data_IF_540047784670
#
_entry.id   IF_540047784670
#
_cell.length_a   1.000
_cell.length_b   1.000
_cell.length_c   1.000
_cell.angle_alpha   90.00
_cell.angle_beta   90.00
_cell.angle_gamma   90.00
#
_symmetry.space_group_name_H-M   'P 1'
#
loop_
_entity.id
_entity.type
_entity.pdbx_description
1 polymer ?
#
# COMPACT_ATOMS: atom_id res chain seq x y z
N UNK A 1 12.77 -12.47 60.36
CA UNK A 1 12.96 -14.00 60.15
C UNK A 1 11.68 -14.23 59.10
N UNK A 2 12.46 -14.68 58.07
CA UNK A 2 12.82 -15.93 57.41
C UNK A 2 12.12 -16.46 56.49
N UNK A 3 11.74 -16.43 55.01
CA UNK A 3 12.26 -16.91 53.95
C UNK A 3 11.53 -18.21 53.50
N UNK A 4 10.88 -18.27 52.10
CA UNK A 4 11.21 -19.28 50.68
C UNK A 4 10.29 -20.33 50.96
N UNK A 5 9.54 -20.59 49.92
CA UNK A 5 10.10 -21.45 48.80
C UNK A 5 9.54 -22.15 47.52
N UNK A 6 9.72 -21.72 46.54
CA UNK A 6 9.01 -22.14 45.51
C UNK A 6 8.47 -23.53 45.03
N UNK A 7 7.91 -23.96 44.31
CA UNK A 7 7.23 -25.45 44.21
C UNK A 7 7.19 -25.46 42.37
N UNK A 8 7.77 -26.69 42.00
CA UNK A 8 8.33 -26.49 40.18
C UNK A 8 7.74 -27.04 39.72
N UNK A 9 7.14 -27.09 38.42
CA UNK A 9 6.35 -27.78 37.84
C UNK A 9 7.08 -27.81 36.48
N UNK A 10 8.50 -27.94 36.53
CA UNK A 10 9.19 -28.78 35.80
C UNK A 10 9.54 -30.24 36.02
N UNK A 11 9.34 -30.94 36.86
CA UNK A 11 9.38 -32.24 37.16
C UNK A 11 8.99 -33.45 36.79
N UNK A 12 7.77 -33.08 35.30
CA UNK A 12 7.01 -34.42 35.43
C UNK A 12 7.39 -34.73 33.95
N UNK A 13 8.26 -34.21 33.33
CA UNK A 13 9.05 -34.99 31.85
C UNK A 13 9.89 -35.23 32.01
N UNK A 14 10.79 -35.33 32.74
CA UNK A 14 12.33 -35.94 33.08
C UNK A 14 11.68 -37.33 33.87
N UNK A 15 10.96 -38.06 34.74
CA UNK A 15 10.94 -39.02 35.18
C UNK A 15 10.09 -40.08 34.11
N UNK A 16 9.73 -39.69 33.08
CA UNK A 16 8.70 -40.48 32.23
C UNK A 16 9.91 -40.84 31.17
N UNK A 17 11.25 -40.09 31.26
CA UNK A 17 12.46 -40.30 30.18
C UNK A 17 13.32 -41.37 30.73
N UNK A 18 13.37 -41.64 31.61
CA UNK A 18 14.49 -42.29 32.66
C UNK A 18 14.34 -43.42 32.65
N UNK A 19 12.68 -44.04 32.79
CA UNK A 19 12.02 -45.37 32.48
C UNK A 19 12.66 -46.24 31.50
N UNK A 20 12.70 -45.23 30.45
CA UNK A 20 12.61 -45.67 29.20
C UNK A 20 14.10 -46.04 28.54
N UNK A 21 15.39 -46.20 29.69
CA UNK A 21 16.62 -46.44 29.15
C UNK A 21 16.81 -45.67 27.68
N UNK A 22 16.50 -44.73 27.14
CA UNK A 22 17.39 -44.41 26.14
C UNK A 22 18.14 -43.71 26.35
N UNK A 23 19.60 -43.93 26.43
CA UNK A 23 20.62 -42.94 27.06
C UNK A 23 20.76 -41.90 25.68
N UNK A 24 20.37 -40.62 25.53
CA UNK A 24 20.84 -39.47 24.53
C UNK A 24 21.77 -38.92 25.14
N UNK A 25 22.59 -39.57 24.68
CA UNK A 25 23.90 -38.76 24.76
C UNK A 25 23.71 -37.85 23.74
N UNK A 26 23.24 -36.82 23.85
CA UNK A 26 23.68 -35.54 23.09
C UNK A 26 25.18 -34.88 23.76
N UNK A 27 25.79 -35.60 22.06
CA UNK A 27 27.22 -34.48 22.20
C UNK A 27 27.25 -33.51 21.47
N UNK A 28 27.40 -32.34 23.37
CA UNK A 28 27.44 -31.39 23.02
C UNK A 28 28.57 -30.48 23.20
N UNK A 29 29.06 -31.03 21.55
CA UNK A 29 30.39 -30.44 21.41
C UNK A 29 30.01 -29.48 20.87
N UNK A 30 31.51 -28.02 21.05
CA UNK A 30 31.31 -26.84 20.96
C UNK A 30 31.29 -26.23 19.68
N UNK A 31 29.83 -26.17 19.02
CA UNK A 31 29.53 -25.66 17.71
C UNK A 31 29.76 -24.32 18.02
N UNK A 32 30.48 -23.70 17.06
CA UNK A 32 30.77 -22.50 17.21
C UNK A 32 29.64 -21.95 16.52
N UNK A 33 28.48 -21.33 17.00
CA UNK A 33 27.57 -20.79 16.38
C UNK A 33 27.79 -20.11 14.78
N UNK A 34 27.78 -20.65 13.67
CA UNK A 34 28.42 -19.92 12.37
C UNK A 34 28.31 -17.89 12.38
N UNK A 35 28.65 -17.50 11.96
CA UNK A 35 28.35 -16.07 12.11
C UNK A 35 27.32 -15.87 11.07
N UNK A 36 26.23 -15.14 11.28
CA UNK A 36 25.55 -15.08 10.11
C UNK A 36 26.01 -14.35 8.76
N UNK A 37 26.74 -13.51 8.37
CA UNK A 37 27.16 -13.16 7.39
C UNK A 37 27.89 -14.49 6.58
N UNK A 38 28.69 -15.35 7.47
CA UNK A 38 28.99 -16.46 6.56
C UNK A 38 27.72 -18.09 6.22
N UNK A 39 26.66 -17.22 6.90
CA UNK A 39 25.96 -18.36 6.63
C UNK A 39 25.09 -17.99 4.82
N UNK A 40 25.11 -16.78 5.33
CA UNK A 40 24.45 -15.84 3.22
C UNK A 40 25.79 -16.07 2.59
N UNK A 41 27.02 -15.74 3.06
CA UNK A 41 28.37 -16.05 1.91
C UNK A 41 27.96 -17.63 1.48
N UNK A 42 27.79 -18.37 2.49
CA UNK A 42 27.88 -20.22 1.83
C UNK A 42 26.70 -19.85 0.55
N UNK A 43 25.69 -19.75 0.58
CA UNK A 43 24.61 -19.78 0.29
C UNK A 43 24.82 -19.02 -1.53
N UNK A 44 25.93 -17.93 -0.88
CA UNK A 44 25.59 -17.14 -2.57
C UNK A 44 27.02 -17.40 -3.48
N UNK A 45 27.82 -18.39 -2.81
CA UNK A 45 28.91 -19.12 -3.37
C UNK A 45 28.15 -20.21 -4.20
N UNK A 46 27.49 -20.92 -3.64
CA UNK A 46 26.45 -21.86 -3.83
C UNK A 46 25.67 -21.75 -5.07
N UNK A 47 24.91 -20.73 -5.15
CA UNK A 47 24.06 -20.14 -5.92
C UNK A 47 25.08 -19.66 -7.14
N UNK A 48 26.15 -19.30 -6.79
CA UNK A 48 27.43 -18.98 -7.77
C UNK A 48 27.50 -19.66 -8.96
N UNK A 49 27.79 -21.00 -7.94
CA UNK A 49 28.34 -22.20 -8.77
C UNK A 49 27.43 -23.21 -9.68
N UNK A 50 25.57 -22.82 -9.26
CA UNK A 50 24.33 -23.00 -9.74
C UNK A 50 23.95 -22.40 -11.22
N UNK A 51 24.59 -20.55 -10.86
CA UNK A 51 24.11 -19.61 -12.28
C UNK A 51 24.89 -19.95 -13.49
N UNK A 52 23.84 -19.43 -14.53
CA UNK A 52 24.84 -19.81 -15.97
C UNK A 52 26.38 -19.21 -15.67
N UNK A 53 26.84 -20.17 -16.78
CA UNK A 53 28.71 -19.74 -16.87
C UNK A 53 29.03 -18.12 -17.63
N UNK A 54 27.96 -17.18 -17.34
CA UNK A 54 28.37 -16.09 -17.98
C UNK A 54 27.51 -15.12 -17.39
N UNK A 55 26.94 -15.47 -16.08
CA UNK A 55 26.23 -14.40 -14.68
C UNK A 55 27.23 -13.73 -14.59
N UNK A 56 26.76 -12.18 -14.27
CA UNK A 56 27.48 -11.38 -14.17
C UNK A 56 26.97 -10.61 -12.07
N UNK A 57 26.05 -10.68 -12.13
CA UNK A 57 25.42 -10.47 -11.11
C UNK A 57 24.26 -11.45 -10.51
N UNK A 58 23.93 -11.92 -9.63
CA UNK A 58 22.89 -12.83 -8.73
C UNK A 58 22.00 -11.76 -8.08
N UNK A 59 20.61 -12.00 -7.77
CA UNK A 59 19.78 -11.41 -7.06
C UNK A 59 19.45 -12.43 -6.34
N UNK A 60 19.40 -12.43 -5.08
CA UNK A 60 18.57 -13.68 -4.27
C UNK A 60 17.27 -12.58 -3.35
N UNK A 61 16.06 -13.79 -3.05
CA UNK A 61 15.40 -13.13 -2.71
C UNK A 61 14.64 -14.60 -1.58
N UNK A 62 14.90 -14.25 -0.28
CA UNK A 62 14.36 -15.59 0.44
C UNK A 62 12.81 -14.90 1.64
N UNK A 63 11.61 -15.16 1.36
CA UNK A 63 10.72 -14.52 2.06
C UNK A 63 10.74 -16.34 2.64
N UNK A 64 10.42 -15.53 4.60
CA UNK A 64 10.48 -16.94 5.60
C UNK A 64 9.32 -15.75 6.31
N UNK A 65 8.23 -16.64 6.98
CA UNK A 65 7.13 -16.70 8.15
C UNK A 65 6.66 -17.87 8.63
N UNK A 66 6.67 -17.93 10.00
CA UNK A 66 5.44 -19.39 10.66
C UNK A 66 5.69 -20.58 9.83
N UNK A 67 7.01 -21.07 9.13
CA UNK A 67 7.64 -22.07 8.43
C UNK A 67 6.86 -21.70 7.32
N UNK A 68 6.42 -20.97 6.48
CA UNK A 68 6.25 -21.21 5.22
C UNK A 68 7.57 -20.41 4.05
N UNK A 69 8.06 -20.80 3.09
CA UNK A 69 8.88 -19.97 2.17
C UNK A 69 9.20 -20.22 1.21
N UNK A 70 9.67 -18.38 0.70
CA UNK A 70 10.00 -18.63 -1.08
C UNK A 70 11.19 -18.28 -1.10
N UNK A 71 11.35 -19.01 -2.72
CA UNK A 71 13.13 -18.83 -2.39
C UNK A 71 13.20 -18.25 -3.98
N UNK A 72 13.71 -17.24 -4.35
CA UNK A 72 14.06 -16.64 -5.98
C UNK A 72 15.23 -15.82 -6.29
N UNK A 73 15.86 -16.77 -7.35
CA UNK A 73 17.16 -16.15 -7.83
C UNK A 73 17.40 -16.40 -9.01
N UNK A 74 17.92 -15.01 -9.38
CA UNK A 74 17.71 -14.46 -11.06
C UNK A 74 19.46 -14.06 -11.01
N UNK A 75 19.75 -14.63 -12.50
CA UNK A 75 21.49 -14.20 -12.56
C UNK A 75 20.76 -13.26 -13.51
N UNK A 76 21.62 -11.96 -13.69
CA UNK A 76 21.76 -11.29 -14.80
C UNK A 76 22.68 -11.55 -15.68
N UNK A 77 22.92 -12.01 -16.83
CA UNK A 77 23.45 -12.58 -18.23
C UNK A 77 23.78 -11.41 -19.16
N UNK A 78 24.47 -11.47 -19.74
CA UNK A 78 24.76 -10.70 -21.47
C UNK A 78 23.60 -10.32 -22.00
N UNK A 79 22.92 -12.28 -22.17
CA UNK A 79 21.37 -12.23 -23.23
C UNK A 79 20.24 -11.85 -22.32
N UNK A 80 20.19 -11.51 -21.07
CA UNK A 80 19.11 -11.06 -20.16
C UNK A 80 19.39 -11.98 -18.53
N UNK A 81 18.04 -11.85 -18.15
CA UNK A 81 17.42 -11.91 -16.48
C UNK A 81 17.49 -13.62 -16.65
N UNK A 82 18.21 -14.91 -15.75
CA UNK A 82 17.76 -16.30 -15.89
C UNK A 82 17.53 -16.56 -14.78
N UNK A 83 16.86 -17.15 -14.27
CA UNK A 83 15.86 -18.02 -12.87
C UNK A 83 17.53 -18.86 -12.59
N UNK A 84 17.61 -18.47 -11.07
CA UNK A 84 18.59 -19.87 -11.10
C UNK A 84 17.77 -21.08 -10.21
N UNK A 85 17.65 -22.03 -10.11
CA UNK A 85 17.26 -22.93 -9.27
C UNK A 85 17.62 -23.09 -8.42
N UNK A 86 16.70 -23.53 -6.60
CA UNK A 86 17.26 -23.31 -5.29
C UNK A 86 17.09 -24.15 -5.05
N UNK A 87 17.78 -25.39 -4.77
CA UNK A 87 17.53 -26.68 -3.86
C UNK A 87 17.66 -26.69 -2.73
N UNK A 88 16.73 -27.00 -2.24
CA UNK A 88 15.86 -27.19 -0.73
C UNK A 88 17.10 -27.11 0.67
N UNK A 89 18.61 -27.42 0.15
CA UNK A 89 19.66 -27.77 1.00
C UNK A 89 20.22 -26.33 0.81
N UNK A 90 20.16 -25.47 0.04
CA UNK A 90 20.85 -24.31 -0.04
C UNK A 90 19.98 -23.56 0.73
N UNK A 91 18.39 -23.59 1.32
CA UNK A 91 17.81 -22.68 2.13
C UNK A 91 18.14 -22.76 3.75
N UNK A 92 18.44 -24.16 3.92
CA UNK A 92 19.00 -24.43 5.12
C UNK A 92 20.02 -23.34 5.89
N UNK A 93 20.82 -22.84 5.36
CA UNK A 93 21.95 -21.95 6.29
C UNK A 93 20.85 -20.56 6.28
N UNK A 94 20.18 -19.85 5.33
CA UNK A 94 19.19 -18.92 5.22
C UNK A 94 18.13 -18.80 6.84
N UNK A 95 17.35 -20.71 6.73
CA UNK A 95 17.00 -20.59 8.18
C UNK A 95 17.69 -20.46 8.84
N UNK A 96 18.99 -20.90 9.14
CA UNK A 96 19.61 -20.99 10.02
C UNK A 96 19.86 -19.57 10.63
N UNK A 97 19.97 -18.63 10.24
CA UNK A 97 20.42 -16.83 9.76
C UNK A 97 19.39 -16.52 10.59
N UNK A 98 18.03 -16.93 9.91
CA UNK A 98 17.12 -16.03 10.40
C UNK A 98 16.65 -16.26 12.11
N UNK A 99 17.45 -17.60 11.94
CA UNK A 99 16.58 -18.07 13.50
C UNK A 99 17.72 -17.35 14.48
N UNK A 100 19.39 -16.93 14.20
CA UNK A 100 20.24 -16.87 14.91
C UNK A 100 20.57 -15.13 14.84
N UNK A 101 19.78 -14.36 13.76
CA UNK A 101 19.74 -13.07 13.62
C UNK A 101 18.30 -12.32 13.84
N UNK A 102 18.06 -12.34 14.72
CA UNK A 102 16.67 -11.99 15.58
C UNK A 102 17.25 -10.74 16.23
N UNK A 103 16.45 -9.96 15.85
CA UNK A 103 16.56 -8.27 16.25
C UNK A 103 15.26 -8.36 17.27
N UNK A 104 15.24 -6.51 17.52
CA UNK A 104 14.27 -6.36 18.27
C UNK A 104 12.85 -6.38 17.73
N UNK A 105 13.11 -6.20 16.87
CA UNK A 105 11.63 -6.22 15.39
C UNK A 105 11.28 -7.83 15.36
N UNK A 106 11.74 -8.54 16.17
CA UNK A 106 11.87 -10.14 15.70
C UNK A 106 12.55 -10.43 14.53
N UNK A 107 12.74 -11.79 14.07
CA UNK A 107 13.67 -12.13 12.81
C UNK A 107 12.53 -11.36 11.44
N UNK A 108 13.87 -10.79 10.39
CA UNK A 108 13.33 -10.19 9.25
C UNK A 108 12.23 -11.49 8.43
N UNK A 109 11.45 -10.39 7.66
CA UNK A 109 10.67 -11.59 6.63
C UNK A 109 10.92 -11.72 5.03
N UNK A 110 11.83 -11.01 5.11
CA UNK A 110 12.93 -10.85 3.77
C UNK A 110 14.14 -10.97 3.88
N UNK A 111 14.93 -12.08 3.16
CA UNK A 111 16.30 -11.70 3.13
C UNK A 111 16.80 -11.31 1.68
N UNK A 112 16.96 -9.99 1.06
CA UNK A 112 17.74 -9.83 -0.22
C UNK A 112 19.54 -9.73 -0.34
N UNK A 113 19.82 -10.57 -1.09
CA UNK A 113 21.58 -10.22 -1.48
C UNK A 113 21.29 -9.52 -2.75
N UNK A 114 22.48 -9.01 -3.13
CA UNK A 114 23.33 -9.13 -4.45
C UNK A 114 24.41 -9.38 -4.47
N UNK A 115 25.00 -10.39 -5.31
CA UNK A 115 26.59 -10.83 -5.36
C UNK A 115 26.56 -10.83 -6.91
N UNK A 116 28.05 -10.21 -7.25
CA UNK A 116 28.67 -10.21 -8.01
C UNK A 116 30.21 -11.19 -8.67
N UNK A 117 30.61 -11.46 -9.54
CA UNK A 117 31.35 -12.62 -10.03
C UNK A 117 32.72 -12.69 -8.85
N UNK A 118 32.97 -11.13 -8.36
CA UNK A 118 34.18 -10.75 -7.82
C UNK A 118 34.01 -10.93 -6.29
N UNK A 119 32.56 -11.59 -5.85
CA UNK A 119 32.48 -12.20 -4.45
C UNK A 119 32.11 -10.87 -3.88
N UNK A 120 31.32 -9.59 -4.57
CA UNK A 120 31.21 -8.88 -4.01
C UNK A 120 29.73 -8.67 -3.34
N UNK A 121 29.44 -9.29 -1.97
CA UNK A 121 27.68 -9.57 -1.24
C UNK A 121 27.57 -8.17 -0.87
N UNK A 122 26.14 -7.88 -1.18
CA UNK A 122 25.13 -6.79 -0.39
C UNK A 122 24.39 -7.33 0.03
N UNK A 123 23.97 -7.01 1.38
CA UNK A 123 22.69 -7.87 2.21
C UNK A 123 21.91 -7.25 2.55
N UNK A 124 20.21 -7.35 2.55
CA UNK A 124 19.43 -6.08 3.14
C UNK A 124 18.50 -7.12 3.69
N UNK A 125 17.63 -6.63 4.26
CA UNK A 125 16.78 -7.54 4.97
C UNK A 125 15.48 -6.44 5.27
N UNK A 126 14.04 -6.86 4.71
CA UNK A 126 12.85 -6.39 5.03
C UNK A 126 12.22 -6.80 5.92
N UNK A 127 11.13 -5.63 6.88
CA UNK A 127 10.33 -5.79 7.39
C UNK A 127 9.15 -6.33 7.15
N UNK A 128 8.59 -5.85 5.59
CA UNK A 128 7.93 -5.70 4.99
C UNK A 128 7.04 -4.60 5.17
N UNK A 129 7.54 -3.01 5.37
CA UNK A 129 6.89 -1.82 5.70
C UNK A 129 6.17 -1.73 4.29
N UNK A 130 6.44 -2.41 3.26
CA UNK A 130 5.74 -2.20 2.64
C UNK A 130 5.06 -3.36 1.82
N UNK A 131 4.09 -3.96 1.11
CA UNK A 131 3.70 -5.21 0.10
C UNK A 131 5.11 -5.42 -0.62
N UNK A 132 5.23 -6.95 -0.55
CA UNK A 132 6.08 -7.65 -1.77
C UNK A 132 5.13 -7.85 -2.70
N UNK A 133 6.26 -7.79 -3.90
CA UNK A 133 6.10 -8.90 -4.82
C UNK A 133 4.99 -10.13 -4.62
N UNK A 134 3.93 -9.88 -5.92
CA UNK A 134 2.84 -11.10 -5.18
C UNK A 134 3.13 -12.24 -5.18
N UNK A 135 4.68 -12.69 -6.15
CA UNK A 135 5.30 -13.96 -6.11
C UNK A 135 6.69 -14.31 -5.09
N UNK A 136 6.58 -13.21 -4.33
CA UNK A 136 7.53 -13.05 -3.11
C UNK A 136 6.13 -13.10 -1.75
N UNK A 137 4.85 -12.81 -1.75
CA UNK A 137 4.01 -12.40 -0.38
C UNK A 137 3.66 -14.24 -0.43
N UNK A 138 3.95 -14.00 1.47
CA UNK A 138 3.61 -15.51 1.93
C UNK A 138 2.09 -15.53 1.98
N UNK A 139 1.45 -16.65 2.31
CA UNK A 139 -0.01 -16.51 2.80
C UNK A 139 -0.08 -16.02 4.08
N UNK A 140 -1.13 -15.27 4.77
CA UNK A 140 -1.43 -14.46 5.29
C UNK A 140 -1.44 -15.32 7.06
N UNK A 141 -1.87 -16.36 6.88
CA UNK A 141 -1.55 -17.93 7.92
C UNK A 141 -0.33 -17.85 8.66
N UNK A 142 0.77 -17.53 7.39
CA UNK A 142 2.17 -18.10 7.40
C UNK A 142 2.64 -16.64 8.45
N UNK A 143 2.61 -15.59 8.24
CA UNK A 143 2.64 -14.25 8.67
C UNK A 143 2.16 -14.19 10.03
N UNK A 144 0.48 -14.76 10.42
CA UNK A 144 0.06 -14.71 11.58
C UNK A 144 1.02 -15.72 12.20
N UNK A 145 1.69 -16.59 11.92
CA UNK A 145 1.96 -17.81 12.80
C UNK A 145 3.53 -17.23 12.91
N UNK A 146 4.13 -15.93 12.54
CA UNK A 146 5.20 -15.33 12.74
C UNK A 146 5.17 -14.46 13.96
N UNK A 147 3.96 -13.77 14.04
CA UNK A 147 3.74 -12.40 14.62
C UNK A 147 3.31 -13.35 16.06
N UNK A 148 2.57 -14.59 15.74
CA UNK A 148 2.36 -15.15 17.34
C UNK A 148 3.80 -15.30 17.38
N UNK A 149 4.73 -16.09 16.84
CA UNK A 149 5.84 -16.66 18.21
C UNK A 149 6.84 -15.16 18.05
N UNK A 150 6.95 -14.42 17.17
CA UNK A 150 7.96 -13.14 17.13
C UNK A 150 6.74 -11.87 17.57
N UNK A 151 5.76 -11.54 18.75
CA UNK A 151 4.99 -10.42 18.75
C UNK A 151 5.82 -9.24 18.36
N UNK A 152 5.28 -8.39 17.56
CA UNK A 152 5.45 -6.87 17.01
C UNK A 152 4.69 -5.83 16.93
N UNK A 153 5.10 -4.35 17.78
CA UNK A 153 4.25 -3.65 17.96
C UNK A 153 3.82 -2.75 16.86
N UNK A 154 4.65 -2.65 15.86
CA UNK A 154 4.72 -1.85 14.98
C UNK A 154 4.45 -2.24 13.11
N UNK A 155 3.86 -3.63 13.32
CA UNK A 155 3.65 -4.23 11.98
C UNK A 155 2.61 -3.10 11.59
N UNK A 156 2.85 -2.68 9.54
CA UNK A 156 2.12 -1.85 8.91
C UNK A 156 1.00 -2.73 8.78
N UNK A 157 0.10 -1.55 8.27
CA UNK A 157 -1.65 -2.00 8.33
C UNK A 157 -1.76 -3.17 7.40
N UNK A 158 -1.08 -2.81 5.97
CA UNK A 158 -1.65 -4.10 5.22
C UNK A 158 -0.94 -5.18 5.58
N UNK A 159 0.13 -5.43 6.30
CA UNK A 159 0.64 -6.62 6.91
C UNK A 159 -0.96 -7.45 7.88
N UNK A 160 -1.15 -5.96 8.81
CA UNK A 160 -2.72 -6.66 9.71
C UNK A 160 -3.26 -7.12 8.82
N UNK A 161 -3.48 -6.60 7.67
CA UNK A 161 -4.72 -6.74 7.01
C UNK A 161 -5.06 -8.11 6.47
N UNK A 162 -3.41 -8.35 5.64
CA UNK A 162 -2.86 -9.76 5.42
C UNK A 162 -3.34 -11.31 5.82
N UNK A 163 -2.91 -10.49 7.10
CA UNK A 163 -2.93 -11.55 8.52
C UNK A 163 -4.35 -12.07 8.74
N UNK A 164 -5.25 -10.20 8.79
CA UNK A 164 -6.32 -10.39 9.73
C UNK A 164 -7.62 -10.16 9.28
N UNK A 165 -7.80 -9.78 7.72
CA UNK A 165 -8.80 -9.45 6.74
C UNK A 165 -9.99 -10.71 6.34
N UNK A 166 -11.36 -10.50 6.97
CA UNK A 166 -12.08 -11.33 7.07
C UNK A 166 -13.27 -10.72 5.82
N UNK A 167 -12.79 -10.03 5.41
CA UNK A 167 -13.96 -9.12 4.52
C UNK A 167 -14.86 -8.16 5.82
N UNK A 168 -14.38 -7.70 6.33
CA UNK A 168 -14.89 -6.85 7.65
C UNK A 168 -15.40 -5.29 7.05
N UNK A 169 -14.81 -5.34 5.47
CA UNK A 169 -15.25 -3.63 5.12
C UNK A 169 -15.81 -4.00 3.84
N UNK A 170 -16.46 -5.60 3.30
CA UNK A 170 -16.97 -5.45 2.00
C UNK A 170 -18.61 -5.50 2.35
N UNK A 171 -19.18 -4.33 1.75
CA UNK A 171 -20.74 -4.17 1.62
C UNK A 171 -21.43 -4.34 0.31
N UNK A 172 -21.78 -5.54 0.50
CA UNK A 172 -22.52 -6.67 -0.64
C UNK A 172 -23.81 -5.80 -1.08
N UNK A 173 -24.39 -5.71 -2.05
CA UNK A 173 -25.84 -4.54 -2.80
C UNK A 173 -26.89 -5.55 -1.68
N UNK A 174 -26.73 -6.27 -1.29
CA UNK A 174 -28.04 -7.07 -0.37
C UNK A 174 -27.78 -6.45 1.06
N UNK A 175 -27.16 -6.24 1.72
CA UNK A 175 -26.77 -5.63 3.09
C UNK A 175 -26.75 -4.46 3.01
N UNK A 176 -26.41 -3.23 1.78
CA UNK A 176 -26.84 -2.38 1.12
C UNK A 176 -27.93 -2.15 2.01
N UNK A 177 -28.97 -2.82 0.74
CA UNK A 177 -30.58 -2.53 1.10
C UNK A 177 -30.96 -2.82 2.63
N UNK A 178 -30.59 -3.71 2.92
CA UNK A 178 -30.41 -4.66 4.27
C UNK A 178 -30.76 -2.99 5.31
N UNK A 179 -29.59 -2.42 5.69
CA UNK A 179 -29.13 -1.48 6.30
C UNK A 179 -29.77 0.19 6.20
N UNK A 180 -30.30 0.14 4.42
CA UNK A 180 -30.99 1.34 4.20
C UNK A 180 -32.30 1.39 5.15
N UNK A 181 -32.67 0.05 4.56
CA UNK A 181 -34.07 -0.17 5.43
C UNK A 181 -34.44 -0.25 6.85
N UNK A 182 -32.95 -0.25 7.76
CA UNK A 182 -32.99 -0.31 9.05
C UNK A 182 -33.56 1.35 10.05
N UNK A 183 -33.34 2.50 9.07
CA UNK A 183 -33.05 3.26 9.75
C UNK A 183 -31.93 3.88 10.75
N UNK A 184 -30.66 3.15 10.56
CA UNK A 184 -29.82 3.95 10.75
C UNK A 184 -29.44 5.24 10.98
N UNK A 185 -28.65 5.33 12.06
CA UNK A 185 -28.36 7.08 12.82
C UNK A 185 -27.61 7.83 11.10
N UNK A 186 -28.39 9.02 11.48
CA UNK A 186 -28.16 9.73 10.04
C UNK A 186 -26.43 9.96 9.90
N UNK A 187 -26.20 9.71 8.31
CA UNK A 187 -25.00 10.04 8.12
C UNK A 187 -24.52 11.93 8.55
N UNK A 188 -23.15 12.09 8.54
CA UNK A 188 -22.56 13.09 8.74
C UNK A 188 -22.57 14.11 7.55
N UNK A 189 -23.45 15.40 7.16
CA UNK A 189 -22.88 16.00 5.87
C UNK A 189 -21.70 17.06 6.23
N UNK A 190 -20.77 17.07 5.15
CA UNK A 190 -19.03 17.38 5.31
C UNK A 190 -18.56 18.15 4.42
N UNK A 191 -19.51 19.17 3.70
CA UNK A 191 -19.16 19.70 2.57
C UNK A 191 -17.93 20.97 3.00
N UNK A 192 -17.47 20.61 4.29
CA UNK A 192 -16.13 21.29 5.05
C UNK A 192 -14.97 20.71 4.54
N UNK A 193 -14.99 19.10 4.41
CA UNK A 193 -14.11 17.92 4.55
C UNK A 193 -13.66 17.89 2.69
N UNK A 194 -14.50 17.95 2.10
CA UNK A 194 -13.99 18.36 0.65
C UNK A 194 -15.13 19.23 -0.28
N UNK A 195 -14.31 19.38 -1.41
CA UNK A 195 -15.12 20.23 -2.27
C UNK A 195 -15.61 19.51 -3.02
N UNK A 196 -16.87 20.58 -3.28
CA UNK A 196 -18.10 19.68 -4.19
C UNK A 196 -17.68 19.14 -5.46
N UNK A 197 -18.18 17.86 -5.62
CA UNK A 197 -18.29 16.82 -6.69
C UNK A 197 -17.77 17.31 -7.87
N UNK A 198 -18.09 18.33 -8.48
CA UNK A 198 -17.58 18.86 -9.93
C UNK A 198 -16.42 19.51 -9.63
N UNK A 199 -16.24 20.51 -8.46
CA UNK A 199 -15.03 21.00 -8.80
C UNK A 199 -13.79 19.47 -8.51
N UNK A 200 -14.13 18.58 -7.55
CA UNK A 200 -13.23 17.83 -7.47
C UNK A 200 -12.64 17.06 -8.36
N UNK A 201 -14.04 16.47 -9.22
CA UNK A 201 -13.56 15.92 -10.30
C UNK A 201 -12.57 16.30 -11.57
N UNK A 202 -13.14 17.84 -11.48
CA UNK A 202 -12.75 18.76 -12.25
C UNK A 202 -11.25 18.62 -12.13
N UNK A 203 -10.32 18.72 -11.27
CA UNK A 203 -9.47 18.95 -10.24
C UNK A 203 -8.05 18.05 -10.16
N UNK A 204 -9.18 16.47 -10.23
CA UNK A 204 -8.15 15.29 -10.64
C UNK A 204 -8.14 14.98 -12.27
N UNK A 205 -9.39 15.89 -13.29
CA UNK A 205 -9.04 15.26 -14.32
C UNK A 205 -7.87 16.07 -14.94
N UNK A 206 -7.40 17.56 -14.17
CA UNK A 206 -6.67 18.27 -14.85
C UNK A 206 -4.88 17.53 -14.42
N UNK A 207 -4.87 17.15 -13.14
CA UNK A 207 -3.89 16.22 -13.16
C UNK A 207 -3.52 15.08 -13.87
N UNK A 208 -4.37 14.37 -13.72
CA UNK A 208 -4.53 12.74 -14.47
C UNK A 208 -3.93 13.42 -16.15
N UNK A 209 -4.67 14.68 -16.67
CA UNK A 209 -4.52 15.03 -18.24
C UNK A 209 -2.67 15.35 -18.41
N UNK A 210 -2.04 15.95 -17.10
CA UNK A 210 -1.03 16.27 -16.69
C UNK A 210 0.33 15.04 -16.84
N UNK A 211 -0.28 14.27 -15.91
CA UNK A 211 0.99 12.89 -15.46
C UNK A 211 0.50 12.01 -16.80
N UNK A 212 -0.72 11.68 -17.72
CA UNK A 212 -0.60 10.89 -18.62
C UNK A 212 0.10 11.77 -19.89
N UNK A 213 -0.18 12.71 -20.04
CA UNK A 213 0.62 13.31 -21.08
C UNK A 213 1.98 13.43 -20.65
N UNK A 214 2.52 13.96 -19.75
CA UNK A 214 4.55 13.68 -18.97
C UNK A 214 4.66 12.41 -18.68
N UNK A 215 4.07 11.39 -19.44
CA UNK A 215 3.95 9.69 -19.13
C UNK A 215 4.91 9.55 -17.78
N UNK A 216 4.55 10.55 -16.69
CA UNK A 216 4.94 9.73 -15.21
C UNK A 216 3.96 8.62 -14.84
N UNK A 217 5.05 7.74 -14.47
CA UNK A 217 5.24 6.33 -14.15
C UNK A 217 4.05 6.59 -13.03
N UNK A 218 3.56 7.23 -12.40
CA UNK A 218 2.56 7.65 -11.15
C UNK A 218 1.62 8.93 -11.16
N UNK A 219 0.79 8.92 -10.73
CA UNK A 219 -0.30 9.96 -10.79
C UNK A 219 -1.69 9.24 -11.06
N UNK A 220 -2.73 10.15 -10.65
CA UNK A 220 -4.27 9.51 -10.98
C UNK A 220 -4.42 9.96 -12.42
N UNK A 221 -6.09 8.59 -12.65
CA UNK A 221 -6.14 8.24 -13.83
C UNK A 221 -7.57 8.48 -13.71
N UNK A 222 -7.94 9.29 -15.07
CA UNK A 222 -9.31 9.12 -15.31
C UNK A 222 -9.76 8.35 -16.29
N UNK A 223 -11.61 7.57 -16.26
CA UNK A 223 -12.19 7.11 -17.03
C UNK A 223 -13.49 8.15 -17.25
N UNK A 224 -14.54 7.82 -17.67
CA UNK A 224 -15.90 8.49 -17.92
C UNK A 224 -16.38 8.61 -16.51
N UNK A 225 -16.77 7.54 -15.61
CA UNK A 225 -17.03 6.62 -14.44
C UNK A 225 -16.14 6.85 -13.14
N UNK A 226 -14.68 6.58 -13.55
CA UNK A 226 -14.04 6.32 -12.14
C UNK A 226 -12.83 7.09 -12.34
N UNK A 227 -12.37 8.19 -11.52
CA UNK A 227 -11.31 8.34 -11.25
C UNK A 227 -10.27 7.69 -10.07
N UNK A 228 -8.71 7.22 -10.45
CA UNK A 228 -8.40 6.59 -9.11
C UNK A 228 -7.05 6.99 -8.86
N UNK A 229 -6.63 7.06 -7.73
CA UNK A 229 -5.40 7.70 -7.38
C UNK A 229 -4.31 6.60 -6.53
N UNK A 230 -3.01 5.94 -6.90
CA UNK A 230 -1.97 5.93 -5.94
C UNK A 230 -1.10 6.20 -5.63
N UNK A 231 -0.33 6.03 -4.76
CA UNK A 231 0.18 7.37 -4.62
C UNK A 231 1.20 6.31 -2.98
N UNK A 232 2.23 7.30 -2.76
CA UNK A 232 3.00 6.93 -1.74
C UNK A 232 2.50 6.66 0.03
N UNK A 233 1.61 7.99 0.13
CA UNK A 233 0.68 8.19 1.12
C UNK A 233 -0.98 6.90 1.29
N UNK A 234 -1.08 6.33 0.38
CA UNK A 234 -2.20 5.89 0.25
C UNK A 234 -2.58 5.82 -1.41
N UNK A 235 -3.80 5.84 -1.50
CA UNK A 235 -4.83 5.52 -2.95
C UNK A 235 -6.30 5.95 -2.07
N UNK A 236 -6.93 6.26 -3.52
CA UNK A 236 -8.58 6.54 -3.76
C UNK A 236 -9.07 6.44 -4.70
N UNK A 237 -10.52 5.59 -4.71
CA UNK A 237 -11.14 5.84 -6.20
C UNK A 237 -12.27 6.90 -5.92
N UNK A 238 -12.41 7.77 -6.80
CA UNK A 238 -13.79 8.69 -6.63
C UNK A 238 -14.82 7.76 -8.05
N UNK A 239 -16.25 7.04 -8.27
CA UNK A 239 -16.98 6.72 -9.05
C UNK A 239 -18.01 7.67 -8.91
N UNK A 240 -18.25 8.35 -10.21
CA UNK A 240 -19.79 8.95 -10.83
C UNK A 240 -21.06 8.14 -11.03
N UNK A 241 -21.97 8.16 -10.53
CA UNK A 241 -23.32 7.28 -10.44
C UNK A 241 -24.16 8.26 -11.35
N UNK A 242 -24.91 7.67 -12.22
CA UNK A 242 -26.54 8.16 -12.49
C UNK A 242 -26.63 8.89 -11.57
N UNK A 243 -27.48 9.98 -11.98
CA UNK A 243 -28.11 10.84 -11.08
C UNK A 243 -27.48 12.08 -9.84
N UNK A 244 -26.55 12.00 -10.67
CA UNK A 244 -25.38 13.29 -9.91
C UNK A 244 -24.89 12.46 -8.77
N UNK A 245 -24.67 11.13 -8.70
CA UNK A 245 -24.23 10.84 -7.21
C UNK A 245 -22.57 10.37 -6.95
N UNK A 246 -21.76 10.00 -6.23
CA UNK A 246 -20.78 9.79 -6.00
C UNK A 246 -20.20 8.87 -4.95
N UNK A 247 -19.62 8.02 -5.17
CA UNK A 247 -18.43 7.35 -4.19
C UNK A 247 -17.34 8.28 -4.35
N UNK A 248 -16.58 8.79 -2.90
CA UNK A 248 -15.19 8.28 -2.71
C UNK A 248 -14.79 7.61 -1.80
N UNK A 249 -14.06 6.94 -1.72
CA UNK A 249 -13.40 5.90 -1.16
C UNK A 249 -11.73 5.40 -1.22
N UNK A 250 -11.24 5.12 -0.28
CA UNK A 250 -9.84 5.19 0.28
C UNK A 250 -9.43 4.73 1.17
N UNK A 251 -7.93 4.72 1.41
CA UNK A 251 -7.20 4.65 2.46
C UNK A 251 -5.42 5.22 2.51
N UNK A 252 -5.49 5.80 3.70
CA UNK A 252 -4.30 5.45 3.90
C UNK A 252 -2.94 4.49 4.23
N UNK A 253 -1.91 4.21 4.08
CA UNK A 253 -0.92 3.35 3.96
C UNK A 253 -0.60 3.09 6.06
N UNK A 254 -0.51 3.71 6.31
CA UNK A 254 -0.28 4.19 7.82
C UNK A 254 -1.57 4.39 8.83
N UNK A 255 -2.47 3.77 8.47
CA UNK A 255 -4.16 4.50 9.00
C UNK A 255 -4.04 3.82 10.34
N UNK A 256 -4.70 5.02 11.58
CA UNK A 256 -4.00 4.58 13.15
C UNK A 256 -5.19 3.83 12.87
N UNK A 257 -6.33 4.39 12.33
CA UNK A 257 -7.82 3.84 12.56
C UNK A 257 -7.50 1.81 12.61
N UNK A 258 -7.23 2.16 11.09
CA UNK A 258 -7.23 0.68 10.80
C UNK A 258 -6.33 -0.15 11.60
N UNK A 259 -4.82 0.31 12.38
CA UNK A 259 -3.88 -0.49 12.87
C UNK A 259 -4.08 -0.69 13.75
N UNK A 260 -5.81 -0.02 14.80
CA UNK A 260 -6.21 -0.11 15.63
C UNK A 260 -6.81 -1.06 16.37
N UNK A 261 -7.95 -1.31 15.02
CA UNK A 261 -8.79 -1.98 14.95
C UNK A 261 -8.17 -3.66 14.62
N UNK A 262 -7.66 -3.62 13.85
CA UNK A 262 -6.67 -4.91 13.44
C UNK A 262 -6.36 -5.98 14.64
N UNK A 263 -5.64 -4.82 15.37
CA UNK A 263 -4.64 -4.93 16.73
C UNK A 263 -6.01 -5.12 17.91
N UNK A 264 -7.30 -4.80 17.70
CA UNK A 264 -8.03 -5.04 18.42
C UNK A 264 -8.22 -4.22 19.72
N UNK A 265 -7.87 -3.33 19.28
CA UNK A 265 -7.64 -1.90 20.41
C UNK A 265 -9.06 -1.01 20.16
N UNK A 266 -9.91 -1.29 19.64
CA UNK A 266 -10.90 -1.02 19.18
C UNK A 266 -11.77 -1.53 18.18
N UNK A 267 -13.57 -2.02 18.58
CA UNK A 267 -14.23 -2.54 17.16
C UNK A 267 -13.86 -2.05 16.30
N UNK A 268 -14.44 -2.23 15.25
CA UNK A 268 -14.21 -1.88 13.85
C UNK A 268 -15.09 -1.35 13.47
N UNK A 269 -14.81 0.00 12.50
CA UNK A 269 -15.33 0.86 11.95
C UNK A 269 -16.12 0.76 10.96
N UNK A 270 -17.47 1.20 11.47
CA UNK A 270 -18.60 1.08 10.09
C UNK A 270 -18.25 2.31 9.52
N UNK A 271 -17.67 2.00 8.17
CA UNK A 271 -17.75 3.64 7.38
C UNK A 271 -18.92 3.65 6.70
N UNK A 272 -19.48 2.58 7.07
CA UNK A 272 -20.80 2.69 5.22
C UNK A 272 -22.29 3.42 6.80
N UNK A 273 -21.62 3.16 8.00
CA UNK A 273 -23.31 4.00 8.96
C UNK A 273 -23.85 5.21 8.16
N UNK A 274 -25.20 4.67 8.04
CA UNK A 274 -26.17 5.75 7.95
C UNK A 274 -25.95 5.82 5.70
N UNK A 275 -25.00 4.75 5.15
CA UNK A 275 -24.60 4.90 3.66
C UNK A 275 -25.92 4.48 3.11
N UNK A 276 -26.36 4.86 1.65
CA UNK A 276 -27.89 4.80 0.67
C UNK A 276 -27.37 3.55 0.43
N UNK A 277 -28.36 2.80 -0.26
CA UNK A 277 -29.10 1.26 -0.56
C UNK A 277 -28.11 0.93 -1.69
N UNK A 278 -27.71 2.24 -2.64
CA UNK A 278 -26.65 2.37 -3.48
C UNK A 278 -25.35 2.11 -3.11
N UNK A 279 -25.08 2.59 -2.04
CA UNK A 279 -23.47 2.20 -1.92
C UNK A 279 -22.93 1.05 -1.31
N UNK A 280 -21.95 0.47 -2.44
CA UNK A 280 -22.30 -1.27 -2.43
C UNK A 280 -20.72 -1.30 -3.07
N UNK A 281 -20.41 -2.54 -2.44
CA UNK A 281 -18.61 -2.59 -3.44
C UNK A 281 -18.39 -2.43 -4.51
N UNK A 282 -19.58 -2.46 -5.30
CA UNK A 282 -19.31 -1.87 -7.26
C UNK A 282 -18.80 -0.60 -7.30
N UNK A 283 -18.94 0.26 -6.58
CA UNK A 283 -18.20 1.60 -6.57
C UNK A 283 -17.22 1.60 -5.33
N UNK A 284 -16.84 1.31 -5.13
CA UNK A 284 -15.67 0.81 -3.37
C UNK A 284 -14.61 0.56 -4.46
N UNK A 285 -13.19 1.32 -3.60
CA UNK A 285 -12.08 1.71 -4.34
C UNK A 285 -11.71 -0.03 -3.42
N UNK A 286 -10.63 -1.44 -4.47
CA UNK A 286 -10.36 -2.74 -3.82
C UNK A 286 -9.72 -2.42 -2.69
N UNK A 287 -9.33 -1.38 -1.53
CA UNK A 287 -8.75 -0.94 -0.76
C UNK A 287 -9.47 -1.96 0.20
N UNK A 288 -11.56 -1.89 0.06
CA UNK A 288 -12.27 -2.13 0.37
C UNK A 288 -12.11 -3.89 0.75
N UNK A 289 -11.87 -4.66 -0.77
CA UNK A 289 -11.64 -5.96 -0.43
C UNK A 289 -10.24 -6.89 0.46
N UNK A 290 -9.59 -5.35 0.63
CA UNK A 290 -8.14 -5.75 1.14
C UNK A 290 -8.18 -5.86 2.61
N UNK A 291 -9.28 -5.18 2.80
CA UNK A 291 -9.19 -4.38 4.53
C UNK A 291 -8.33 -3.24 4.92
N UNK A 292 -8.06 -2.79 3.78
CA UNK A 292 -7.22 -1.47 3.64
C UNK A 292 -7.92 -0.38 3.53
N UNK A 293 -9.35 -0.22 3.67
CA UNK A 293 -10.07 0.91 3.14
C UNK A 293 -10.06 1.94 4.87
N UNK A 294 -9.73 3.07 4.75
CA UNK A 294 -9.94 3.75 5.43
C UNK A 294 -10.71 5.30 5.73
N UNK A 295 -11.28 5.53 4.73
CA UNK A 295 -12.62 6.45 4.42
C UNK A 295 -13.28 6.06 3.45
N UNK A 296 -14.72 6.37 3.47
CA UNK A 296 -16.02 6.44 2.30
C UNK A 296 -16.44 7.58 3.01
N UNK A 297 -16.65 8.49 1.68
CA UNK A 297 -17.74 9.45 1.17
C UNK A 297 -18.52 9.50 0.30
N UNK A 298 -19.76 9.81 0.22
CA UNK A 298 -20.33 9.87 -0.87
C UNK A 298 -21.30 11.14 -1.06
N UNK A 299 -21.80 11.47 -2.09
CA UNK A 299 -22.21 12.51 -2.57
C UNK A 299 -23.90 11.99 -3.52
N UNK A 300 -24.48 13.04 -2.75
CA UNK A 300 -25.97 12.86 -3.64
C UNK A 300 -26.66 13.73 -4.46
N UNK A 301 -25.68 14.49 -5.07
CA UNK A 301 -26.31 15.50 -5.88
C UNK A 301 -25.91 16.99 -5.44
N UNK A 302 -25.91 17.15 -3.96
CA UNK A 302 -25.98 18.44 -3.57
C UNK A 302 -24.84 18.23 -2.18
N UNK A 303 -24.58 17.49 -1.64
CA UNK A 303 -23.79 17.36 -0.18
C UNK A 303 -22.98 16.16 0.00
N UNK A 304 -21.66 16.13 0.27
CA UNK A 304 -20.67 14.99 1.14
C UNK A 304 -21.21 14.79 2.36
N UNK A 305 -21.70 13.49 1.90
CA UNK A 305 -21.37 12.61 3.48
C UNK A 305 -20.78 11.51 3.44
N UNK A 306 -20.75 11.50 5.15
CA UNK A 306 -19.65 10.28 5.31
C UNK A 306 -20.24 9.37 6.60
N UNK A 307 -20.19 8.36 7.17
CA UNK A 307 -20.30 7.63 8.53
C UNK A 307 -20.06 8.82 9.77
N UNK A 308 -20.23 8.23 10.39
CA UNK A 308 -19.67 8.97 12.28
C UNK A 308 -19.26 8.00 12.73
N UNK A 309 -17.92 7.56 13.18
CA UNK A 309 -17.17 6.78 13.74
C UNK A 309 -16.87 6.60 15.04
N UNK A 310 -18.16 6.65 16.07
CA UNK A 310 -17.70 6.72 17.12
C UNK A 310 -16.55 5.47 18.19
N UNK A 311 -16.75 4.69 17.21
CA UNK A 311 -15.01 3.74 17.37
C UNK A 311 -14.05 3.83 17.77
N UNK A 312 -13.68 5.36 17.14
CA UNK A 312 -12.38 6.39 17.07
C UNK A 312 -12.47 7.10 18.39
N UNK A 313 -13.14 7.02 19.05
CA UNK A 313 -13.45 7.72 20.30
C UNK A 313 -12.02 7.28 21.10
N UNK A 314 -11.75 6.21 21.00
CA UNK A 314 -10.38 5.59 21.58
C UNK A 314 -9.35 6.11 21.50
N UNK A 315 -9.27 6.85 20.12
CA UNK A 315 -8.34 7.38 19.02
C UNK A 315 -8.09 8.98 19.75
N UNK A 316 -8.83 9.44 20.43
CA UNK A 316 -9.27 10.72 21.19
C UNK A 316 -7.74 11.45 21.76
N UNK A 317 -6.99 10.44 22.29
CA UNK A 317 -6.05 10.71 23.25
C UNK A 317 -4.18 10.23 22.53
N UNK A 318 -3.94 9.79 21.41
CA UNK A 318 -3.13 9.92 20.31
C UNK A 318 -2.55 10.80 20.47
N UNK A 319 -1.45 11.31 20.02
CA UNK A 319 -0.77 12.07 19.52
C UNK A 319 0.20 12.03 18.23
N UNK A 320 -0.50 13.12 16.82
CA UNK A 320 -1.62 14.08 17.28
C UNK A 320 -3.32 13.05 17.63
N UNK A 321 -4.02 13.36 17.68
CA UNK A 321 -5.48 12.70 18.06
C UNK A 321 -5.64 12.43 16.59
N UNK A 322 -6.28 11.12 16.39
CA UNK A 322 -6.94 10.82 15.17
C UNK A 322 -8.26 11.35 14.80
N UNK A 323 -8.24 12.23 13.24
CA UNK A 323 -9.25 12.67 12.55
C UNK A 323 -9.42 12.24 10.91
N UNK A 324 -10.15 12.04 10.71
CA UNK A 324 -10.84 11.41 9.36
C UNK A 324 -10.10 12.27 8.50
N UNK A 325 -10.32 13.56 8.60
CA UNK A 325 -9.29 14.54 7.30
C UNK A 325 -8.17 14.37 7.07
N UNK A 326 -7.28 14.04 8.25
CA UNK A 326 -5.72 13.37 7.89
C UNK A 326 -5.78 12.43 6.89
N UNK A 327 -6.82 10.97 7.02
CA UNK A 327 -6.97 9.85 6.61
C UNK A 327 -6.86 10.47 4.30
N UNK A 328 -8.55 11.30 4.41
CA UNK A 328 -8.68 11.72 3.10
C UNK A 328 -7.46 12.48 2.44
N UNK A 329 -7.14 13.22 3.64
CA UNK A 329 -5.86 14.00 3.15
C UNK A 329 -4.13 13.33 2.74
N UNK A 330 -4.39 12.28 3.12
CA UNK A 330 -3.13 11.00 3.30
C UNK A 330 -3.66 10.47 2.22
N UNK A 331 -4.62 9.82 1.52
CA UNK A 331 -4.82 8.73 0.74
C UNK A 331 -5.24 9.73 -0.62
N UNK A 332 -5.60 10.80 -0.35
CA UNK A 332 -5.81 11.54 -1.95
C UNK A 332 -4.24 12.87 -2.69
N UNK A 333 -4.26 12.87 -3.75
CA UNK A 333 -3.73 13.87 -4.28
C UNK A 333 -4.37 14.91 -3.81
N UNK A 334 -3.42 16.34 -3.48
CA UNK A 334 -4.17 17.58 -2.99
C UNK A 334 -4.74 18.53 -3.24
N UNK A 335 -5.36 17.70 -4.03
CA UNK A 335 -6.56 18.72 -5.46
C UNK A 335 -7.59 19.02 -4.74
N UNK A 336 -7.35 20.18 -3.09
CA UNK A 336 -8.33 20.85 -2.10
C UNK A 336 -9.01 21.85 -2.60
N UNK A 337 -7.98 23.06 -3.62
CA UNK A 337 -8.17 24.45 -3.84
C UNK A 337 -7.56 24.18 -5.74
N UNK A 338 -8.24 25.04 -6.16
CA UNK A 338 -7.49 25.91 -7.64
C UNK A 338 -6.05 25.74 -7.68
N UNK A 339 -5.63 26.52 -6.19
CA UNK A 339 -4.29 26.87 -6.28
C UNK A 339 -3.52 25.52 -5.69
N UNK A 340 -3.33 24.80 -4.84
CA UNK A 340 -2.85 23.43 -4.45
C UNK A 340 -3.06 22.47 -5.76
N UNK A 341 -4.35 22.56 -6.71
CA UNK A 341 -4.17 21.83 -8.09
C UNK A 341 -2.90 22.22 -8.87
N UNK A 342 -2.69 23.75 -8.76
CA UNK A 342 -1.78 24.09 -10.30
C UNK A 342 -0.76 23.91 -9.58
N UNK A 343 -0.14 23.78 -8.23
CA UNK A 343 0.95 23.64 -7.56
C UNK A 343 1.34 21.90 -7.79
N UNK A 344 0.33 21.40 -8.16
CA UNK A 344 1.07 20.08 -8.35
C UNK A 344 0.95 19.54 -9.83
N UNK A 345 0.27 20.38 -10.56
CA UNK A 345 0.41 20.38 -12.13
C UNK A 345 2.06 20.87 -12.08
N UNK A 346 2.45 21.84 -11.52
CA UNK A 346 3.82 22.13 -11.71
C UNK A 346 5.06 21.23 -11.02
N UNK A 347 4.63 20.87 -10.28
CA UNK A 347 5.51 19.69 -9.45
C UNK A 347 5.42 18.74 -10.44
N UNK A 348 4.35 18.34 -11.31
CA UNK A 348 4.64 17.13 -12.68
C UNK A 348 5.79 17.78 -13.30
N UNK A 349 5.02 19.08 -13.96
CA UNK A 349 5.90 19.93 -15.18
C UNK A 349 7.68 19.75 -14.94
N UNK A 350 7.81 20.40 -13.20
CA UNK A 350 9.36 20.14 -13.49
C UNK A 350 9.74 18.95 -13.48
N UNK A 351 9.51 18.11 -13.08
CA UNK A 351 9.59 16.08 -13.62
C UNK A 351 9.65 16.44 -14.80
N UNK A 352 9.17 16.85 -15.84
CA UNK A 352 9.77 16.59 -17.04
C UNK A 352 10.72 16.59 -17.76
N UNK A 353 10.73 17.93 -18.05
CA UNK A 353 12.25 18.57 -18.86
C UNK A 353 13.12 19.31 -17.25
N UNK A 354 14.28 19.08 -17.34
CA UNK A 354 15.34 19.81 -15.89
C UNK A 354 15.68 21.07 -16.89
N UNK A 355 14.60 22.06 -16.39
CA UNK A 355 15.37 23.28 -16.38
C UNK A 355 14.72 24.32 -17.63
N UNK A 356 13.49 23.38 -18.27
CA UNK A 356 12.46 24.44 -18.82
C UNK A 356 11.90 25.37 -18.47
N UNK A 357 11.57 26.64 -18.73
CA UNK A 357 10.34 27.26 -18.36
C UNK A 357 9.39 27.20 -18.44
N UNK A 358 8.74 27.69 -17.20
CA UNK A 358 7.02 26.96 -17.65
C UNK A 358 6.40 28.14 -16.94
N UNK A 359 5.15 28.21 -17.38
CA UNK A 359 4.45 29.39 -17.29
C UNK A 359 3.58 29.13 -15.92
N UNK A 360 4.31 30.50 -14.94
CA UNK A 360 3.34 30.41 -13.65
C UNK A 360 2.32 30.52 -13.32
N UNK A 361 1.07 31.02 -14.56
CA UNK A 361 -0.22 31.33 -14.14
C UNK A 361 -1.08 30.04 -15.52
N UNK A 362 -0.39 29.39 -15.98
CA UNK A 362 -1.20 28.77 -16.97
C UNK A 362 -1.84 27.53 -16.15
N UNK A 363 -0.85 26.89 -15.00
CA UNK A 363 -1.29 25.76 -14.51
C UNK A 363 -2.85 26.21 -13.75
N UNK A 364 -2.79 27.73 -13.06
CA UNK A 364 -3.93 28.07 -12.39
C UNK A 364 -5.19 28.34 -13.62
N UNK A 365 -4.95 28.72 -14.70
CA UNK A 365 -5.80 28.90 -16.19
C UNK A 365 -6.38 27.36 -16.50
N UNK A 366 -5.80 26.50 -16.57
CA UNK A 366 -6.07 25.44 -16.76
C UNK A 366 -6.92 24.65 -16.06
N UNK A 367 -6.99 24.74 -14.77
CA UNK A 367 -7.60 23.96 -13.82
C UNK A 367 -8.86 25.27 -13.81
N UNK A 368 -8.99 26.28 -13.59
CA UNK A 368 -10.28 27.27 -13.63
C UNK A 368 -11.01 26.97 -14.96
N UNK A 369 -10.31 26.54 -16.25
CA UNK A 369 -11.11 26.18 -17.42
C UNK A 369 -11.97 25.00 -16.97
N UNK A 370 -11.07 23.91 -16.58
CA UNK A 370 -11.52 22.55 -16.14
C UNK A 370 -12.81 22.93 -15.14
N UNK A 371 -12.59 23.49 -14.04
CA UNK A 371 -13.50 23.77 -13.51
C UNK A 371 -15.33 24.45 -13.71
N UNK A 372 -14.85 24.99 -15.03
CA UNK A 372 -15.75 25.49 -15.68
C UNK A 372 -16.54 24.68 -17.05
N UNK A 373 -15.95 23.65 -17.06
CA UNK A 373 -16.02 22.59 -17.80
C UNK A 373 -15.88 23.04 -19.61
N UNK A 374 -14.62 23.86 -19.65
CA UNK A 374 -14.37 24.56 -20.50
C UNK A 374 -12.56 24.59 -20.95
N UNK A 375 -12.14 23.38 -20.48
CA UNK A 375 -10.65 23.06 -21.01
C UNK A 375 -10.78 22.87 -22.20
N UNK A 376 -8.94 23.13 -23.09
CA UNK A 376 -9.22 23.17 -24.22
C UNK A 376 -7.48 22.87 -24.57
N UNK A 377 -7.27 22.63 -25.56
CA UNK A 377 -5.96 22.02 -26.28
C UNK A 377 -4.77 23.79 -25.97
N UNK A 378 -5.52 24.54 -26.59
CA UNK A 378 -4.46 26.21 -26.06
C UNK A 378 -4.55 26.11 -24.74
N UNK A 379 -5.20 25.74 -23.81
CA UNK A 379 -4.80 25.87 -22.08
C UNK A 379 -3.53 25.13 -21.80
N UNK A 380 -3.50 23.66 -22.74
CA UNK A 380 -2.29 22.67 -22.36
C UNK A 380 -1.09 23.42 -22.93
N UNK A 381 -1.36 24.19 -24.08
CA UNK A 381 -0.04 24.60 -25.02
C UNK A 381 0.24 25.83 -24.03
N UNK A 382 -0.67 26.56 -23.38
CA UNK A 382 0.12 27.98 -22.71
C UNK A 382 0.97 27.13 -21.85
N UNK A 383 0.76 25.93 -20.68
CA UNK A 383 1.92 25.58 -20.29
C UNK A 383 3.11 25.62 -20.80
N UNK A 384 3.58 25.56 -21.71
CA UNK A 384 4.71 25.56 -22.68
C UNK A 384 5.03 26.66 -23.09
N UNK A 385 5.51 27.64 -22.62
CA UNK A 385 5.96 29.11 -23.35
C UNK A 385 6.42 29.02 -24.52
N UNK A 386 7.86 28.38 -24.65
CA UNK A 386 8.71 27.73 -25.58
C UNK A 386 8.19 26.76 -26.26
N UNK A 387 6.92 26.74 -26.79
CA UNK A 387 6.30 25.15 -26.95
C UNK A 387 6.74 24.13 -26.39
N UNK A 388 5.52 23.00 -26.96
CA UNK A 388 5.47 21.24 -26.42
C UNK A 388 6.83 20.56 -26.42
N UNK A 389 7.07 20.11 -25.18
CA UNK A 389 8.05 19.22 -25.65
C UNK A 389 8.20 17.59 -26.30
N UNK A 390 8.86 17.02 -26.84
CA UNK A 390 8.30 15.84 -27.65
C UNK A 390 8.19 14.74 -26.13
N UNK A 391 8.34 14.99 -24.87
CA UNK A 391 7.99 14.09 -23.75
C UNK A 391 6.64 14.08 -23.73
N UNK A 392 5.96 15.31 -23.74
CA UNK A 392 4.74 15.50 -23.48
C UNK A 392 3.66 15.27 -24.64
N UNK A 393 2.71 14.19 -24.21
CA UNK A 393 1.64 13.48 -25.40
C UNK A 393 0.30 14.61 -24.95
N UNK A 394 0.49 15.84 -26.00
CA UNK A 394 -1.28 16.59 -25.74
C UNK A 394 -2.45 16.05 -25.86
N UNK A 395 -2.46 14.48 -26.81
CA UNK A 395 -3.44 14.46 -27.60
C UNK A 395 -3.91 13.17 -26.41
N UNK A 396 -3.39 12.41 -25.38
CA UNK A 396 -3.32 11.66 -23.89
C UNK A 396 -3.36 12.61 -23.39
N UNK A 397 -3.21 14.06 -22.97
CA UNK A 397 -3.93 14.64 -21.67
C UNK A 397 -5.07 15.40 -21.99
N UNK A 398 -5.42 15.92 -23.56
CA UNK A 398 -6.50 15.96 -24.15
C UNK A 398 -7.91 14.67 -23.96
N UNK A 399 -7.27 13.57 -24.61
CA UNK A 399 -8.08 12.31 -23.72
C UNK A 399 -8.63 12.60 -22.84
N UNK A 400 -8.11 12.43 -21.76
CA UNK A 400 -8.18 12.52 -20.01
C UNK A 400 -8.85 13.31 -19.54
N UNK A 401 -9.04 14.64 -20.21
CA UNK A 401 -10.60 16.12 -20.20
C UNK A 401 -11.12 15.69 -20.51
N UNK A 402 -11.43 14.93 -21.95
CA UNK A 402 -12.27 15.06 -22.40
C UNK A 402 -13.31 13.91 -21.74
N UNK A 403 -12.10 12.17 -21.31
CA UNK A 403 -12.91 11.58 -20.53
C UNK A 403 -13.83 11.99 -19.08
N UNK A 404 -12.99 12.60 -18.67
CA UNK A 404 -13.57 13.39 -17.12
C UNK A 404 -15.53 14.38 -18.04
N UNK A 405 -14.88 14.86 -19.07
CA UNK A 405 -16.11 15.65 -19.44
C UNK A 405 -15.69 17.07 -18.98
N UNK A 406 -14.44 17.56 -18.92
CA UNK A 406 -14.24 18.64 -18.46
C UNK A 406 -13.47 19.52 -19.35
N UNK A 407 -13.41 19.07 -21.14
CA UNK A 407 -12.92 19.66 -22.10
C UNK A 407 -14.17 20.56 -22.57
N UNK A 408 -14.07 21.99 -22.82
CA UNK A 408 -14.94 22.31 -23.47
C UNK A 408 -15.22 21.78 -24.88
N UNK A 409 -16.81 22.11 -25.68
CA UNK A 409 -17.19 21.89 -26.70
C UNK A 409 -16.64 22.42 -27.98
N UNK A 410 -16.19 21.82 -28.88
CA UNK A 410 -15.60 21.94 -29.74
C UNK A 410 -16.71 23.23 -30.52
N UNK A 411 -16.29 24.26 -30.74
CA UNK A 411 -17.24 25.33 -30.98
C UNK A 411 -17.55 24.79 -32.68
N UNK A 412 -19.03 24.16 -33.13
CA UNK A 412 -19.55 24.13 -33.78
C UNK A 412 -20.02 25.00 -35.12
N UNK A 413 -18.98 25.42 -35.59
CA UNK A 413 -18.49 26.99 -36.60
C UNK A 413 -18.77 26.30 -37.72
#
# INVERSE_FOLDING_TARGET
MTEQRDADTAGYVADTLAELGIAATVDQGPGAVQAPEALVRQVAQALGQAAPADWQTLHAVFSMAGGAEIAQVMAVTPEGNVAVPVESRLIEPIRTHRRVSVGESGPWLRLLFACDRSGELRVSFDYCETPPPPDQLLPGDAYLRDFQEYPRNDAPVWLLAHMGNEGQQMRSAADARRDASSGLAPALVVDDEIPPLPLLWARIAVLAAVCRGSAAADGPRCDPAYAAHDGEGGGCVIARLPGDRAVLSGGRIDSPLLSAAYKGELAWPDLYRGAPAWLHNLYLDPRAAAGLLSFCYWWDGAHWYRAEIPEAAALAGTEPPWNVVDDIVRGMPGVWTTASTAELVDRVLVGLVAGAEWSAEAPTRLVRAAESASASEAHLMELFPDGVPDEFDVAEALAQLDAAGVLGAAGAS
#
